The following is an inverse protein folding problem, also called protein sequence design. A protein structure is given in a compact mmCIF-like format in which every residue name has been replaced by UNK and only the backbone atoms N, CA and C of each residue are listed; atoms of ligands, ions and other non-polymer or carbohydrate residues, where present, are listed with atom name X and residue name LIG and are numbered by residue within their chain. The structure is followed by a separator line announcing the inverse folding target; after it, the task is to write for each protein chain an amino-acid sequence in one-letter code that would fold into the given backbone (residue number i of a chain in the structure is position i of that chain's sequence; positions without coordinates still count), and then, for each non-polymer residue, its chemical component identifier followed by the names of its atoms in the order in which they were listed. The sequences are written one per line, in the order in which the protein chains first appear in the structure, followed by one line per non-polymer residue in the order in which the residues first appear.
data_IF_672933467608
#
_entry.id   IF_672933467608
#
_cell.length_a   1.000
_cell.length_b   1.000
_cell.length_c   1.000
_cell.angle_alpha   90.00
_cell.angle_beta   90.00
_cell.angle_gamma   90.00
#
_symmetry.space_group_name_H-M   'P 1'
#
loop_
_entity.id
_entity.type
_entity.pdbx_description
1 polymer ?
#
# COMPACT_ATOMS: atom_id res chain seq x y z
N UNK A 1 -13.23 20.67 -1.23
CA UNK A 1 -11.68 20.56 -0.79
C UNK A 1 -11.64 19.44 -0.04
N UNK A 2 -11.10 18.58 -0.45
CA UNK A 2 -10.69 17.08 0.25
C UNK A 2 -9.90 17.17 1.76
N UNK A 3 -10.29 16.18 2.28
CA UNK A 3 -9.82 16.08 3.74
C UNK A 3 -9.24 14.90 4.10
N UNK A 4 -7.53 14.99 4.39
CA UNK A 4 -7.09 13.82 3.99
C UNK A 4 -6.98 13.14 5.52
N UNK A 5 -7.44 12.10 5.24
CA UNK A 5 -7.08 10.51 6.30
C UNK A 5 -6.27 11.10 7.83
N UNK A 6 -6.34 10.69 8.60
CA UNK A 6 -5.46 10.67 10.08
C UNK A 6 -3.95 9.43 9.75
N UNK A 7 -3.42 9.91 10.04
CA UNK A 7 -2.53 8.93 10.49
C UNK A 7 -2.03 7.91 11.98
N UNK A 8 -2.29 7.18 12.72
CA UNK A 8 -2.65 5.73 11.50
C UNK A 8 -3.69 5.77 10.86
N UNK A 9 -3.84 5.33 9.64
CA UNK A 9 -5.26 4.84 9.33
C UNK A 9 -5.28 3.15 8.66
N UNK A 10 -6.41 2.67 9.40
CA UNK A 10 -6.74 1.10 8.77
C UNK A 10 -8.41 1.73 7.98
N UNK A 11 -8.70 1.05 6.97
CA UNK A 11 -9.95 1.34 6.17
C UNK A 11 -10.91 0.48 6.74
N UNK A 12 -12.24 0.32 6.19
CA UNK A 12 -13.53 -0.29 6.93
C UNK A 12 -13.34 -1.19 6.33
N UNK A 13 -13.50 -2.35 7.27
CA UNK A 13 -14.24 -3.84 6.78
C UNK A 13 -14.95 -3.65 5.68
N UNK A 14 -14.79 -4.71 4.89
CA UNK A 14 -14.01 -6.05 5.49
C UNK A 14 -12.51 -6.11 5.00
N UNK A 15 -11.70 -6.18 5.47
CA UNK A 15 -10.09 -6.51 5.78
C UNK A 15 -9.53 -7.99 5.10
N UNK A 16 -8.67 -8.45 4.59
CA UNK A 16 -7.68 -9.17 4.57
C UNK A 16 -7.03 -9.13 6.23
N UNK A 17 -6.52 -10.54 6.72
CA UNK A 17 -5.63 -10.45 7.77
C UNK A 17 -4.08 -9.57 7.43
N UNK A 18 -4.26 -8.39 8.01
CA UNK A 18 -2.88 -7.90 7.57
C UNK A 18 -2.04 -8.29 8.30
N UNK A 19 -0.61 -7.96 7.91
CA UNK A 19 0.83 -8.48 8.19
C UNK A 19 1.34 -7.47 9.19
N UNK A 20 2.17 -7.91 10.06
CA UNK A 20 2.55 -7.24 10.90
C UNK A 20 3.61 -6.44 10.07
N UNK A 21 4.67 -5.34 11.27
CA UNK A 21 5.73 -4.65 10.32
C UNK A 21 7.11 -5.66 9.85
N UNK A 22 7.21 -6.63 11.14
CA UNK A 22 8.29 -7.30 11.28
C UNK A 22 7.98 -8.56 9.96
N UNK A 23 6.62 -9.06 9.65
CA UNK A 23 6.05 -9.91 8.45
C UNK A 23 6.81 -8.84 7.15
N UNK A 24 5.95 -7.84 7.60
CA UNK A 24 6.67 -7.37 5.91
C UNK A 24 8.20 -6.88 5.81
N UNK A 25 8.83 -6.62 7.21
CA UNK A 25 10.19 -6.79 6.76
C UNK A 25 11.38 -8.17 6.37
N UNK A 26 10.65 -8.85 6.78
CA UNK A 26 11.53 -10.63 7.21
C UNK A 26 10.49 -11.12 5.16
N UNK A 27 9.82 -10.22 4.77
CA UNK A 27 9.39 -10.92 3.76
C UNK A 27 10.52 -10.60 2.56
N UNK A 28 10.83 -12.02 1.62
CA UNK A 28 11.67 -12.40 0.77
C UNK A 28 11.03 -12.42 -0.52
N UNK A 29 9.61 -11.94 -0.91
CA UNK A 29 9.27 -11.73 -2.37
C UNK A 29 8.96 -10.56 -2.56
N UNK A 30 10.31 -10.23 -2.97
CA UNK A 30 10.33 -7.93 -3.68
C UNK A 30 9.94 -8.33 -4.59
N UNK A 31 9.22 -6.83 -4.58
CA UNK A 31 9.01 -7.27 -6.54
C UNK A 31 9.27 -6.16 -6.77
N UNK A 32 9.91 -4.54 -6.00
CA UNK A 32 10.86 -4.00 -6.68
C UNK A 32 11.62 -3.13 -5.03
N UNK A 33 12.95 -2.72 -5.44
CA UNK A 33 14.00 -2.35 -4.49
C UNK A 33 14.50 -1.05 -4.44
N UNK A 34 14.53 0.01 -4.29
CA UNK A 34 15.78 0.71 -4.45
C UNK A 34 15.95 1.27 -3.25
N UNK A 35 17.18 2.33 -3.33
CA UNK A 35 17.85 2.68 -1.95
C UNK A 35 17.14 3.27 -0.81
N UNK A 36 15.69 3.88 -1.19
CA UNK A 36 14.63 5.04 -0.49
C UNK A 36 13.16 4.33 -0.13
N UNK A 37 12.91 3.41 -1.20
CA UNK A 37 11.31 2.82 -1.19
C UNK A 37 11.31 0.81 -1.28
N UNK A 38 11.09 -0.13 -0.78
CA UNK A 38 10.96 -1.38 -1.22
C UNK A 38 9.10 -1.35 -0.94
N UNK A 39 9.04 -2.60 -2.21
CA UNK A 39 7.63 -2.85 -2.68
C UNK A 39 8.02 -4.21 -2.21
N UNK A 40 7.03 -5.19 -1.41
CA UNK A 40 6.97 -6.87 -1.52
C UNK A 40 5.10 -7.28 -1.37
N UNK A 41 5.48 -8.60 -2.03
CA UNK A 41 4.33 -9.29 -2.24
C UNK A 41 4.07 -10.11 -1.00
N UNK A 42 3.46 -9.98 -0.32
CA UNK A 42 3.53 -10.61 1.29
C UNK A 42 2.32 -11.74 1.20
N UNK A 43 1.12 -11.94 0.54
CA UNK A 43 0.75 -13.19 -0.43
C UNK A 43 -0.51 -12.61 -1.38
N UNK A 44 -1.21 -13.40 -2.10
CA UNK A 44 -1.76 -13.17 -3.15
C UNK A 44 -2.72 -11.65 -3.21
N UNK A 45 -3.23 -11.47 -1.97
CA UNK A 45 -3.93 -10.05 -1.84
C UNK A 45 -3.11 -8.76 -0.95
N UNK A 46 -2.45 -9.19 -0.85
CA UNK A 46 -1.56 -7.76 0.24
C UNK A 46 0.19 -7.58 -0.73
N UNK A 47 0.05 -7.02 -1.46
CA UNK A 47 1.54 -5.90 -1.45
C UNK A 47 1.41 -4.62 -1.03
N UNK A 48 2.94 -4.43 -0.08
CA UNK A 48 2.87 -3.43 0.85
C UNK A 48 4.27 -2.87 0.35
N UNK A 49 3.94 -1.27 0.12
CA UNK A 49 5.32 -0.41 -0.62
C UNK A 49 5.35 0.46 0.92
N UNK A 50 7.00 0.56 1.46
CA UNK A 50 7.31 1.35 2.34
C UNK A 50 9.33 1.70 2.28
N UNK A 51 9.19 2.71 3.06
CA UNK A 51 10.34 3.46 2.67
C UNK A 51 10.56 4.61 3.06
N UNK A 52 11.91 5.12 3.04
CA UNK A 52 11.64 6.57 3.52
C UNK A 52 11.92 7.80 2.39
N UNK A 53 10.96 6.81 0.97
CA UNK A 53 10.71 7.43 -0.03
C UNK A 53 9.57 7.91 -0.35
N UNK A 54 8.84 6.95 0.39
CA UNK A 54 7.28 6.42 0.22
C UNK A 54 6.60 7.79 0.79
N UNK A 55 5.92 8.35 0.19
CA UNK A 55 4.92 9.80 0.52
C UNK A 55 3.68 9.27 0.91
N UNK A 56 3.36 9.98 2.10
CA UNK A 56 1.40 9.97 2.84
C UNK A 56 0.89 10.65 1.73
N UNK A 57 0.89 11.20 0.66
CA UNK A 57 0.15 11.69 -0.10
C UNK A 57 -0.09 10.71 -1.53
N UNK A 58 0.77 9.71 -1.62
CA UNK A 58 0.18 8.14 -2.19
C UNK A 58 -0.76 7.39 -1.65
N UNK A 59 -0.72 7.49 -0.45
CA UNK A 59 -2.17 6.73 0.49
C UNK A 59 -3.21 7.55 0.48
N UNK A 60 -3.39 9.03 0.12
CA UNK A 60 -4.25 10.00 0.39
C UNK A 60 -5.27 9.83 -0.82
N UNK A 61 -4.36 9.54 -2.00
CA UNK A 61 -4.68 9.52 -3.45
C UNK A 61 -5.27 8.11 -3.73
N UNK A 62 -5.20 6.98 -2.95
CA UNK A 62 -5.83 5.35 -3.17
C UNK A 62 -7.21 5.91 -2.06
N UNK A 63 -7.19 6.48 -0.81
CA UNK A 63 -8.65 6.94 -0.45
C UNK A 63 -9.41 7.80 -1.05
N UNK A 64 -8.86 8.84 -1.89
CA UNK A 64 -9.99 9.22 -2.45
C UNK A 64 -10.11 8.92 -3.65
N UNK A 65 -9.51 8.18 -4.53
CA UNK A 65 -9.86 7.86 -5.63
C UNK A 65 -11.01 6.13 -5.33
N UNK A 66 -11.17 5.79 -4.41
CA UNK A 66 -11.42 4.53 -3.23
C UNK A 66 -13.17 5.34 -2.90
N UNK A 67 -12.99 6.79 -2.17
CA UNK A 67 -13.96 7.32 -2.18
C UNK A 67 -15.04 8.10 -3.21
N UNK A 68 -14.28 8.63 -4.26
CA UNK A 68 -14.71 9.29 -4.99
C UNK A 68 -14.87 9.41 -6.18
N UNK A 69 -14.02 8.69 -6.66
CA UNK A 69 -13.90 8.10 -8.11
C UNK A 69 -14.00 6.57 -8.54
N UNK A 70 -14.73 5.77 -7.69
CA UNK A 70 -14.99 4.53 -8.25
C UNK A 70 -14.92 3.67 -9.28
N UNK A 71 -14.93 4.17 -10.60
CA UNK A 71 -14.80 3.34 -12.01
C UNK A 71 -13.40 3.88 -12.23
N UNK A 72 -12.32 3.98 -11.33
CA UNK A 72 -10.73 4.41 -12.06
C UNK A 72 -10.59 2.37 -11.24
N UNK A 73 -9.76 1.75 -11.58
CA UNK A 73 -8.95 0.45 -10.87
C UNK A 73 -8.18 1.05 -10.53
N UNK A 74 -8.01 1.09 -8.98
CA UNK A 74 -6.80 1.46 -8.71
C UNK A 74 -6.86 0.33 -7.13
N UNK A 75 -5.37 0.12 -6.49
CA UNK A 75 -5.52 -0.33 -5.08
C UNK A 75 -6.46 0.22 -4.04
N UNK A 76 -6.90 -1.12 -3.48
CA UNK A 76 -7.51 -0.82 -2.15
C UNK A 76 -6.59 -0.14 -1.19
N UNK A 77 -6.70 0.48 -0.33
CA UNK A 77 -5.31 0.81 0.76
C UNK A 77 -6.04 0.36 2.12
N UNK A 78 -5.68 -0.70 2.35
CA UNK A 78 -5.65 -1.62 3.76
C UNK A 78 -5.39 -1.12 4.82
N UNK A 79 -3.95 -0.48 5.04
CA UNK A 79 -3.50 0.21 6.05
C UNK A 79 -2.62 1.45 5.91
N UNK A 80 -2.31 2.37 6.26
CA UNK A 80 -1.01 3.33 6.33
C UNK A 80 -1.08 3.54 7.85
N UNK A 81 0.71 3.58 8.08
CA UNK A 81 1.36 3.90 9.16
C UNK A 81 2.75 4.60 9.04
N UNK A 82 3.38 4.66 10.30
CA UNK A 82 4.65 5.23 10.41
C UNK A 82 5.54 4.25 10.79
N UNK A 83 6.41 3.63 11.03
CA UNK A 83 7.45 2.51 11.52
C UNK A 83 8.85 3.30 11.32
N UNK A 84 9.77 3.56 12.13
CA UNK A 84 10.78 3.95 12.54
C UNK A 84 11.12 5.09 11.07
N UNK A 85 10.32 5.77 11.29
CA UNK A 85 10.25 7.18 9.93
C UNK A 85 9.89 7.21 8.63
N UNK A 86 9.77 5.57 8.03
CA UNK A 86 9.01 5.35 7.48
C UNK A 86 8.02 4.94 7.15
N UNK A 87 7.15 5.34 5.70
CA UNK A 87 6.25 5.31 5.86
C UNK A 87 5.42 3.60 5.29
N UNK A 88 4.98 3.13 5.53
CA UNK A 88 3.84 1.71 5.55
C UNK A 88 2.82 2.32 4.69
N UNK A 89 2.35 1.56 3.20
CA UNK A 89 0.99 1.47 2.72
C UNK A 89 1.03 -0.27 2.55
N UNK A 90 -0.27 -0.43 3.18
CA UNK A 90 -0.69 -1.78 2.55
C UNK A 90 -1.55 -1.46 2.05
N UNK A 91 -1.90 -2.57 0.80
CA UNK A 91 -2.60 -2.20 0.09
C UNK A 91 -2.84 -3.65 -0.67
N UNK A 92 -4.26 -3.81 -1.28
CA UNK A 92 -4.34 -4.90 -2.14
C UNK A 92 -3.77 -5.31 -3.28
N UNK A 93 -3.33 -6.12 -3.44
CA UNK A 93 -2.31 -7.01 -4.45
C UNK A 93 -2.98 -7.02 -5.64
N UNK A 94 -3.37 -6.20 -6.87
CA UNK A 94 -4.08 -6.39 -8.13
C UNK A 94 -3.75 -7.05 -8.90
N UNK A 95 -4.26 -8.44 -9.37
CA UNK A 95 -3.43 -9.36 -10.63
C UNK A 95 -3.57 -8.55 -11.39
N UNK A 96 -2.27 -8.83 -12.25
CA UNK A 96 -2.02 -8.26 -14.16
C UNK A 96 -0.78 -9.11 -14.33
N UNK A 97 -0.40 -8.51 -15.56
CA UNK A 97 0.74 -8.94 -16.23
C UNK A 97 1.45 -7.25 -16.61
N UNK A 98 2.82 -7.38 -16.61
CA UNK A 98 3.18 -6.04 -16.80
C UNK A 98 3.37 -5.85 -18.08
N UNK A 99 3.06 -4.28 -18.13
CA UNK A 99 2.69 -3.70 -19.22
C UNK A 99 3.90 -3.87 -20.47
N UNK A 100 5.18 -4.21 -19.97
CA UNK A 100 6.19 -4.22 -21.09
C UNK A 100 6.50 -5.86 -21.41
N UNK A 101 5.84 -6.57 -20.77
CA UNK A 101 5.77 -8.21 -20.80
C UNK A 101 4.53 -8.23 -21.99
N UNK A 102 3.91 -7.60 -22.55
CA UNK A 102 2.86 -7.50 -23.45
C UNK A 102 3.61 -7.14 -24.89
#
# INVERSE_FOLDING_TARGET
MWKAVAIPFQNSQPLPRLPTTDEIRACTNILWETSSSKIVAVNDDIVVKYGGGVDVWEGQALVYLERHVPGVPAPRLYAMYYDSKKVFLVMQCVPGVQLDSI
#
